data_IF_897806732391
#
_entry.id   IF_897806732391
#
_cell.length_a   1.000
_cell.length_b   1.000
_cell.length_c   1.000
_cell.angle_alpha   90.00
_cell.angle_beta   90.00
_cell.angle_gamma   90.00
#
_symmetry.space_group_name_H-M   'P 1'
#
loop_
_entity.id
_entity.type
_entity.pdbx_description
1 polymer ?
#
# COMPACT_ATOMS: atom_id res chain seq x y z
N UNK A 1 31.74 38.67 -0.88
CA UNK A 1 30.55 38.17 -0.33
C UNK A 1 30.37 37.53 -1.02
N UNK A 2 30.08 35.66 -0.92
CA UNK A 2 29.81 35.36 -2.15
C UNK A 2 27.93 35.54 -2.71
N UNK A 3 27.90 35.91 -3.90
CA UNK A 3 26.62 35.85 -4.21
C UNK A 3 25.68 34.80 -4.37
N UNK A 4 25.04 34.64 -3.49
CA UNK A 4 24.05 33.67 -3.17
C UNK A 4 22.90 33.82 -4.27
N UNK A 5 22.80 34.49 -5.25
CA UNK A 5 21.59 34.58 -6.16
C UNK A 5 22.07 33.91 -7.26
N UNK A 6 20.90 32.85 -8.20
CA UNK A 6 21.31 32.35 -9.22
C UNK A 6 19.79 32.33 -9.67
N UNK A 7 20.13 31.92 -11.28
CA UNK A 7 19.20 32.69 -12.33
C UNK A 7 18.05 31.36 -12.14
N UNK A 8 17.02 31.32 -12.26
CA UNK A 8 16.22 30.03 -12.76
C UNK A 8 15.86 29.70 -13.85
N UNK A 9 16.36 28.17 -14.13
CA UNK A 9 15.67 27.85 -15.54
C UNK A 9 14.54 28.40 -16.58
N UNK A 10 13.90 27.99 -15.68
CA UNK A 10 12.31 28.09 -16.16
C UNK A 10 11.87 29.23 -16.30
N UNK A 11 11.61 30.23 -14.88
CA UNK A 11 10.63 31.70 -15.28
C UNK A 11 11.91 32.64 -16.03
N UNK A 12 13.22 32.52 -15.36
CA UNK A 12 14.47 33.52 -15.83
C UNK A 12 15.01 34.49 -15.09
N UNK A 13 14.21 34.44 -13.61
CA UNK A 13 14.72 35.40 -12.71
C UNK A 13 15.78 34.90 -11.84
N UNK A 14 15.92 36.15 -11.22
CA UNK A 14 17.14 35.66 -10.47
C UNK A 14 16.94 36.11 -8.87
N UNK A 15 16.97 34.63 -8.44
CA UNK A 15 16.56 34.78 -6.90
C UNK A 15 17.18 34.08 -6.00
N UNK A 16 17.64 34.40 -4.43
CA UNK A 16 18.44 33.63 -3.30
C UNK A 16 18.24 32.19 -3.91
N UNK A 17 19.49 31.46 -3.41
CA UNK A 17 19.98 30.36 -2.87
C UNK A 17 18.58 29.69 -2.00
N UNK A 18 18.15 30.23 -1.23
CA UNK A 18 16.95 29.82 -0.12
C UNK A 18 15.56 29.61 -1.33
N UNK A 19 15.19 30.11 -2.29
CA UNK A 19 14.26 29.97 -3.33
C UNK A 19 14.45 28.87 -4.07
N UNK A 20 15.72 27.81 -3.97
CA UNK A 20 16.24 26.74 -4.74
C UNK A 20 16.12 25.72 -3.64
N UNK A 21 15.20 24.52 -4.32
CA UNK A 21 15.21 23.10 -3.45
C UNK A 21 16.24 22.50 -3.50
N UNK A 22 16.90 22.32 -2.41
CA UNK A 22 18.13 21.37 -2.28
C UNK A 22 18.19 19.89 -2.61
N UNK A 23 19.00 19.47 -3.28
CA UNK A 23 19.06 18.23 -3.52
C UNK A 23 20.26 17.21 -2.98
N UNK A 24 20.51 16.53 -1.69
CA UNK A 24 21.85 16.15 -1.37
C UNK A 24 22.97 15.33 -2.10
N UNK A 25 22.49 14.75 -3.80
CA UNK A 25 22.35 13.73 -4.69
C UNK A 25 23.26 14.47 -5.70
N UNK A 26 23.86 14.02 -6.19
CA UNK A 26 24.90 13.91 -7.35
C UNK A 26 24.97 14.32 -8.58
N UNK A 27 25.22 15.37 -8.83
CA UNK A 27 25.46 16.24 -10.19
C UNK A 27 24.99 17.25 -10.32
N UNK A 28 24.87 18.05 -9.10
CA UNK A 28 24.60 19.77 -9.16
C UNK A 28 25.74 19.71 -8.31
N UNK A 29 26.86 20.99 -9.15
CA UNK A 29 28.12 21.79 -8.31
C UNK A 29 27.78 21.98 -7.14
N UNK A 30 26.18 22.37 -6.75
CA UNK A 30 26.05 23.33 -5.49
C UNK A 30 25.33 22.71 -4.41
N UNK A 31 24.57 21.25 -5.11
CA UNK A 31 23.59 20.50 -4.53
C UNK A 31 22.31 21.27 -4.55
N UNK A 32 21.59 22.46 -5.76
CA UNK A 32 21.03 23.28 -5.61
C UNK A 32 20.19 22.99 -6.88
N UNK A 33 18.88 22.84 -7.12
CA UNK A 33 18.29 22.20 -8.17
C UNK A 33 18.51 23.69 -9.64
N UNK A 34 17.97 23.81 -10.60
CA UNK A 34 18.16 25.12 -11.63
C UNK A 34 16.85 25.14 -11.23
N UNK A 35 15.71 24.73 -11.41
CA UNK A 35 14.79 25.56 -11.24
C UNK A 35 14.21 25.85 -9.80
N UNK A 36 13.51 26.84 -9.46
CA UNK A 36 12.95 27.23 -7.84
C UNK A 36 12.24 26.75 -7.77
N UNK A 37 11.22 26.88 -6.02
CA UNK A 37 10.45 26.24 -5.50
C UNK A 37 9.32 26.56 -6.53
N UNK A 38 9.15 27.37 -6.94
CA UNK A 38 7.57 27.71 -7.57
C UNK A 38 7.30 26.77 -8.66
N UNK A 39 8.46 27.54 -9.73
CA UNK A 39 8.35 26.74 -10.73
C UNK A 39 8.66 25.44 -11.09
N UNK A 40 9.26 24.64 -10.30
CA UNK A 40 9.32 23.23 -9.81
C UNK A 40 8.00 22.53 -9.40
N UNK A 41 6.77 23.59 -8.32
CA UNK A 41 5.57 23.27 -7.92
C UNK A 41 5.16 22.92 -8.89
N UNK A 42 4.56 24.15 -9.59
CA UNK A 42 3.76 24.49 -11.09
C UNK A 42 4.24 23.60 -11.80
N UNK A 43 5.34 22.86 -12.49
CA UNK A 43 5.24 21.75 -13.31
C UNK A 43 5.45 20.70 -12.96
N UNK A 44 5.51 20.04 -11.29
CA UNK A 44 4.77 19.08 -10.54
C UNK A 44 3.21 18.93 -11.13
N UNK A 45 2.80 19.83 -10.75
CA UNK A 45 1.56 19.85 -10.75
C UNK A 45 0.81 19.76 -11.70
N UNK A 46 0.99 20.07 -12.67
CA UNK A 46 0.88 19.82 -13.90
C UNK A 46 1.04 18.57 -14.43
N UNK A 47 2.28 18.65 -14.24
CA UNK A 47 2.87 17.18 -14.40
C UNK A 47 1.93 15.95 -13.73
N UNK A 48 0.95 16.26 -12.32
CA UNK A 48 0.18 15.37 -11.73
C UNK A 48 -1.21 15.71 -12.22
N UNK A 49 -1.96 16.82 -12.70
CA UNK A 49 -2.47 16.83 -13.41
C UNK A 49 -2.92 16.19 -14.78
N UNK A 50 -2.01 16.45 -15.56
CA UNK A 50 -1.66 15.40 -17.18
C UNK A 50 -1.87 14.26 -17.05
N UNK A 51 -1.24 13.67 -16.14
CA UNK A 51 -0.99 12.28 -15.76
C UNK A 51 -2.21 11.74 -15.65
N UNK A 52 -2.97 12.62 -14.61
CA UNK A 52 -3.77 12.34 -13.93
C UNK A 52 -5.05 11.47 -14.26
N UNK A 53 -5.40 12.85 -15.85
CA UNK A 53 -6.28 12.80 -17.02
C UNK A 53 -6.31 12.25 -17.96
N UNK A 54 -4.81 11.59 -18.22
CA UNK A 54 -4.57 11.23 -19.74
C UNK A 54 -4.53 9.69 -19.16
N UNK A 55 -4.31 9.00 -18.11
CA UNK A 55 -4.44 7.43 -17.95
C UNK A 55 -6.22 7.25 -17.49
N UNK A 56 -6.77 6.70 -18.21
CA UNK A 56 -7.61 6.09 -17.96
C UNK A 56 -7.67 5.39 -16.22
N UNK A 57 -8.02 5.26 -15.58
CA UNK A 57 -8.11 4.41 -14.25
C UNK A 57 -8.49 3.05 -14.05
N UNK A 58 -7.87 2.37 -14.65
CA UNK A 58 -7.90 0.99 -15.03
C UNK A 58 -7.55 -0.46 -13.78
N UNK A 59 -8.59 -0.36 -12.80
CA UNK A 59 -8.81 -0.69 -11.66
C UNK A 59 -8.12 -2.16 -11.82
N UNK A 60 -8.11 -3.00 -12.57
CA UNK A 60 -7.45 -4.03 -12.82
C UNK A 60 -6.06 -4.03 -12.43
N UNK A 61 -5.47 -3.12 -13.30
CA UNK A 61 -3.70 -3.05 -14.06
C UNK A 61 -3.90 -2.77 -12.44
N UNK A 62 -4.24 -2.08 -11.61
CA UNK A 62 -3.91 -1.36 -10.57
C UNK A 62 -4.02 -2.00 -9.17
N UNK A 63 -5.20 -3.11 -9.05
CA UNK A 63 -4.81 -4.44 -8.42
C UNK A 63 -4.22 -5.38 -8.79
N UNK A 64 -3.54 -5.43 -9.59
CA UNK A 64 -2.56 -6.40 -10.17
C UNK A 64 -1.20 -6.13 -9.58
N UNK A 65 -1.12 -4.71 -9.98
CA UNK A 65 0.06 -4.22 -9.56
C UNK A 65 0.55 -4.12 -7.98
N UNK A 66 -0.86 -3.38 -6.94
CA UNK A 66 -0.45 -3.57 -6.04
C UNK A 66 -0.44 -5.27 -5.23
N UNK A 67 -1.44 -6.20 -6.07
CA UNK A 67 -1.16 -7.53 -5.44
C UNK A 67 0.06 -8.31 -5.79
N UNK A 68 0.56 -8.26 -6.87
CA UNK A 68 2.16 -8.08 -7.51
C UNK A 68 3.22 -8.02 -6.20
N UNK A 69 3.31 -6.22 -6.05
CA UNK A 69 4.32 -5.78 -5.53
C UNK A 69 4.35 -5.68 -3.58
N UNK A 70 2.77 -6.61 -2.94
CA UNK A 70 2.53 -7.18 -1.79
C UNK A 70 2.78 -8.22 -1.34
N UNK A 71 2.31 -9.29 -2.54
CA UNK A 71 2.45 -10.61 -2.39
C UNK A 71 2.58 -11.74 -3.33
N UNK A 72 3.48 -10.88 -4.36
CA UNK A 72 3.94 -11.94 -6.20
C UNK A 72 2.88 -12.36 -6.40
N UNK A 73 1.62 -12.09 -6.10
CA UNK A 73 0.66 -12.74 -7.03
C UNK A 73 -0.12 -11.87 -7.68
N UNK A 74 -0.54 -12.24 -9.14
CA UNK A 74 -1.21 -11.37 -9.80
C UNK A 74 -3.21 -11.32 -9.52
N UNK A 75 -3.58 -10.44 -9.65
CA UNK A 75 -4.96 -10.20 -10.14
C UNK A 75 -6.13 -11.60 -10.43
N UNK A 76 -5.17 -12.49 -11.60
CA UNK A 76 -5.85 -13.30 -12.00
C UNK A 76 -6.25 -14.62 -10.85
N UNK A 77 -4.86 -14.60 -10.61
CA UNK A 77 -4.89 -15.73 -9.29
C UNK A 77 -5.16 -15.17 -8.24
N UNK A 78 -4.97 -13.99 -7.76
CA UNK A 78 -6.72 -13.36 -6.55
C UNK A 78 -7.78 -14.13 -7.13
N UNK A 79 -8.39 -13.87 -7.97
CA UNK A 79 -9.49 -14.47 -8.73
C UNK A 79 -9.49 -16.00 -8.62
N UNK A 80 -8.59 -16.93 -9.29
CA UNK A 80 -8.78 -18.39 -9.21
C UNK A 80 -8.61 -18.70 -7.63
N UNK A 81 -7.91 -18.13 -6.98
CA UNK A 81 -8.09 -18.60 -4.94
C UNK A 81 -9.99 -18.63 -5.19
N UNK A 82 -10.02 -16.80 -5.48
CA UNK A 82 -11.84 -16.84 -4.62
C UNK A 82 -12.78 -17.66 -5.62
N UNK A 83 -12.36 -18.01 -6.37
CA UNK A 83 -13.15 -18.83 -7.22
C UNK A 83 -12.75 -20.36 -6.51
N UNK A 84 -11.95 -20.72 -6.10
CA UNK A 84 -11.69 -21.86 -5.21
C UNK A 84 -11.96 -22.04 -4.34
N UNK A 85 -12.06 -20.68 -3.68
CA UNK A 85 -13.21 -20.42 -2.57
C UNK A 85 -14.41 -20.18 -2.56
N UNK A 86 -15.25 -20.47 -3.59
CA UNK A 86 -17.03 -20.10 -3.93
C UNK A 86 -16.89 -18.61 -3.29
N UNK A 87 -16.04 -17.92 -3.66
CA UNK A 87 -16.25 -16.42 -3.25
C UNK A 87 -16.88 -16.22 -1.86
N UNK A 88 -16.03 -17.18 -1.22
CA UNK A 88 -16.39 -16.97 1.10
C UNK A 88 -14.67 -17.16 1.77
N UNK A 89 -14.86 -16.49 2.65
CA UNK A 89 -13.66 -16.34 3.66
C UNK A 89 -13.30 -18.13 3.94
N UNK A 90 -11.61 -18.31 3.80
CA UNK A 90 -11.49 -19.67 3.83
C UNK A 90 -11.69 -19.91 4.95
N UNK A 91 -11.91 -19.14 6.36
CA UNK A 91 -11.63 -19.66 7.09
C UNK A 91 -13.14 -19.83 8.05
N UNK A 92 -14.06 -18.77 7.72
CA UNK A 92 -15.49 -18.76 8.65
C UNK A 92 -16.42 -19.22 7.31
N UNK A 93 -16.38 -19.17 5.93
CA UNK A 93 -17.10 -19.40 5.00
C UNK A 93 -18.24 -18.52 4.71
N UNK A 94 -18.30 -17.29 5.19
CA UNK A 94 -19.17 -16.11 5.04
C UNK A 94 -18.47 -15.64 3.69
N UNK A 95 -19.62 -15.04 3.02
CA UNK A 95 -19.23 -13.92 1.85
C UNK A 95 -18.73 -12.42 1.48
N UNK A 96 -19.86 -11.88 3.23
CA UNK A 96 -19.05 -10.58 3.55
C UNK A 96 -17.49 -10.51 3.60
N UNK A 97 -17.12 -9.41 2.87
CA UNK A 97 -15.43 -9.38 2.95
C UNK A 97 -15.48 -8.37 4.24
N UNK A 98 -16.63 -7.86 5.10
CA UNK A 98 -16.53 -6.67 5.97
C UNK A 98 -16.29 -5.79 6.00
N UNK A 99 -15.26 -4.70 6.45
CA UNK A 99 -14.94 -3.67 6.63
C UNK A 99 -13.95 -3.37 5.07
N UNK A 100 -14.08 -4.47 4.28
CA UNK A 100 -13.28 -3.83 3.39
C UNK A 100 -14.16 -4.14 1.81
N UNK A 101 -13.60 -3.88 0.98
CA UNK A 101 -14.41 -4.11 -0.22
C UNK A 101 -13.83 -5.38 -0.98
N UNK A 102 -13.04 -5.98 -0.75
CA UNK A 102 -12.61 -7.28 -1.21
C UNK A 102 -12.25 -8.53 -0.34
N UNK A 103 -12.01 -9.50 -0.37
CA UNK A 103 -11.18 -10.36 0.63
C UNK A 103 -10.15 -9.99 0.91
N UNK A 104 -9.03 -10.39 1.97
CA UNK A 104 -7.65 -9.62 2.34
C UNK A 104 -6.89 -10.98 1.54
N UNK A 105 -5.80 -10.92 1.22
CA UNK A 105 -4.66 -11.90 0.81
C UNK A 105 -4.10 -11.87 2.27
N UNK A 106 -4.44 -13.03 2.93
CA UNK A 106 -3.39 -14.11 4.44
C UNK A 106 -2.51 -14.36 3.38
N UNK A 107 -1.59 -14.68 3.89
CA UNK A 107 -0.12 -15.16 4.23
C UNK A 107 0.83 -14.87 5.10
N UNK A 108 1.48 -16.38 5.58
CA UNK A 108 2.88 -16.40 6.26
C UNK A 108 3.81 -15.32 6.45
N UNK A 109 3.55 -14.32 8.13
CA UNK A 109 4.50 -13.58 7.99
C UNK A 109 6.39 -13.68 7.92
N UNK A 110 6.59 -14.86 7.99
CA UNK A 110 7.98 -15.65 8.59
C UNK A 110 8.23 -15.70 6.99
N UNK A 111 7.24 -16.08 6.07
CA UNK A 111 7.79 -17.52 4.86
C UNK A 111 7.33 -15.79 3.53
N UNK A 112 6.14 -14.97 3.57
CA UNK A 112 5.93 -14.11 2.92
C UNK A 112 4.78 -15.27 1.82
N UNK A 113 4.59 -16.67 1.90
CA UNK A 113 3.87 -17.36 1.14
C UNK A 113 2.24 -17.16 1.59
N UNK A 114 1.40 -16.82 0.42
CA UNK A 114 -0.04 -16.14 0.51
C UNK A 114 -0.56 -17.99 0.46
N UNK A 115 -1.17 -17.97 2.06
CA UNK A 115 -2.31 -18.87 2.34
C UNK A 115 -3.72 -18.90 1.35
N UNK A 116 -4.63 -17.85 1.77
CA UNK A 116 -5.75 -17.74 1.09
C UNK A 116 -6.38 -16.33 1.19
N UNK A 117 -7.52 -16.35 0.91
CA UNK A 117 -8.73 -14.87 1.35
C UNK A 117 -9.65 -15.31 2.47
N UNK A 118 -8.95 -13.90 3.13
CA UNK A 118 -10.08 -14.31 4.56
C UNK A 118 -11.02 -13.08 4.60
N UNK A 119 -12.06 -12.54 5.04
CA UNK A 119 -12.56 -11.67 5.54
C UNK A 119 -11.84 -10.87 6.65
N UNK A 120 -11.78 -9.31 6.85
CA UNK A 120 -11.71 -9.04 7.26
C UNK A 120 -11.57 -9.45 9.03
N UNK A 121 -12.82 -9.67 9.85
CA UNK A 121 -12.08 -10.37 11.09
C UNK A 121 -11.80 -11.16 11.19
N UNK A 122 -12.15 -12.17 10.00
CA UNK A 122 -10.87 -13.29 10.43
C UNK A 122 -9.55 -13.28 10.51
N UNK A 123 -8.79 -12.32 8.99
CA UNK A 123 -7.20 -11.48 9.07
C UNK A 123 -6.74 -11.22 9.88
N UNK A 124 -8.03 -10.74 11.02
CA UNK A 124 -7.31 -9.60 11.82
C UNK A 124 -7.44 -10.32 13.20
N UNK A 125 -8.50 -11.56 13.08
CA UNK A 125 -8.12 -12.27 14.47
C UNK A 125 -6.95 -13.61 14.53
N UNK A 126 -6.52 -13.91 13.02
CA UNK A 126 -5.00 -14.41 13.18
C UNK A 126 -3.97 -13.88 13.35
N UNK A 127 -3.54 -12.44 12.83
CA UNK A 127 -3.03 -11.70 13.34
C UNK A 127 -2.36 -11.24 14.43
N UNK A 128 -3.71 -10.86 15.10
CA UNK A 128 -3.81 -10.77 16.68
C UNK A 128 -3.39 -11.59 17.67
N UNK A 129 -3.55 -13.23 17.27
CA UNK A 129 -3.48 -14.13 17.73
C UNK A 129 -2.03 -14.76 17.34
N UNK A 130 -0.75 -13.68 16.65
CA UNK A 130 0.35 -13.95 16.08
C UNK A 130 0.67 -15.51 15.08
N UNK A 131 -0.45 -15.73 14.89
CA UNK A 131 -0.21 -16.73 14.00
C UNK A 131 0.23 -18.35 14.79
N UNK A 132 0.10 -17.63 15.87
CA UNK A 132 0.94 -19.33 17.02
C UNK A 132 -0.43 -20.28 17.47
N UNK A 133 -0.73 -21.01 16.80
CA UNK A 133 -1.25 -22.22 17.54
C UNK A 133 -1.47 -22.63 18.65
N UNK A 134 -0.67 -22.81 19.27
CA UNK A 134 -0.83 -22.73 21.17
C UNK A 134 -1.57 -21.52 21.41
N UNK A 135 -1.39 -20.53 21.30
CA UNK A 135 -2.46 -19.30 21.57
C UNK A 135 -4.18 -19.65 21.32
N UNK A 136 -3.62 -20.09 19.46
CA UNK A 136 -5.16 -20.31 18.85
C UNK A 136 -5.78 -21.26 19.60
N UNK A 137 -5.23 -22.80 20.14
CA UNK A 137 -5.68 -24.21 21.08
C UNK A 137 -6.42 -22.82 22.47
N UNK A 138 -5.77 -22.43 23.16
CA UNK A 138 -5.85 -21.43 24.34
C UNK A 138 -7.09 -20.90 24.33
N UNK A 139 -7.75 -20.46 23.35
CA UNK A 139 -8.55 -19.22 22.83
C UNK A 139 -9.41 -20.37 22.99
N UNK A 140 -9.61 -20.88 22.00
CA UNK A 140 -10.83 -22.25 21.92
C UNK A 140 -11.35 -22.53 23.69
N UNK A 141 -10.11 -23.18 23.65
CA UNK A 141 -10.49 -23.90 25.59
C UNK A 141 -10.72 -22.89 26.49
N UNK A 142 -10.59 -22.05 26.06
CA UNK A 142 -11.52 -20.63 27.21
C UNK A 142 -12.42 -20.21 26.69
N UNK A 143 -12.90 -20.36 25.33
CA UNK A 143 -14.38 -20.26 25.36
C UNK A 143 -15.09 -21.32 25.28
N UNK A 144 -14.77 -22.78 24.89
CA UNK A 144 -15.48 -23.98 25.29
C UNK A 144 -15.75 -23.96 26.97
N UNK A 145 -14.90 -23.89 27.59
CA UNK A 145 -14.86 -23.67 29.01
C UNK A 145 -15.72 -23.05 29.48
N UNK A 146 -16.22 -21.49 29.32
CA UNK A 146 -17.14 -20.40 29.27
C UNK A 146 -18.42 -20.98 28.85
N UNK A 147 -18.27 -21.66 27.75
CA UNK A 147 -19.67 -22.03 27.09
C UNK A 147 -20.40 -23.00 27.97
N UNK A 148 -19.82 -24.02 28.45
CA UNK A 148 -20.58 -24.88 29.51
C UNK A 148 -20.56 -24.25 30.32
N UNK A 149 -20.25 -23.19 31.55
CA UNK A 149 -20.94 -23.10 32.40
C UNK A 149 -22.59 -22.12 32.47
N UNK A 150 -22.53 -21.77 31.18
CA UNK A 150 -23.68 -21.12 31.02
C UNK A 150 -24.68 -21.69 30.45
N UNK A 151 -24.73 -23.17 30.40
CA UNK A 151 -25.92 -23.77 30.17
C UNK A 151 -26.02 -24.40 31.21
#
# INVERSE_FOLDING_TARGET
MVDLQRKCKTCGETKDHSEYPYKANKGYRDNIRPNCKVCRRLSENVSYHLNKHNRPYNYEEDKDRKLQRTYGISYQEYLVMLAAQQGCCAICGTDDTGKRKAFAVDHCHTSGKVRGLLCSPCNTAIGSLREDLGIMQRAMDYVEFHQEIDQ
#
